data_IF_096587032495
#
_entry.id   IF_096587032495
#
_cell.length_a   1.000
_cell.length_b   1.000
_cell.length_c   1.000
_cell.angle_alpha   90.00
_cell.angle_beta   90.00
_cell.angle_gamma   90.00
#
_symmetry.space_group_name_H-M   'P 1'
#
loop_
_entity.id
_entity.type
_entity.pdbx_description
1 polymer ?
#
# COMPACT_ATOMS: atom_id res chain seq x y z
N UNK A 1 -40.40 -13.72 40.89
CA UNK A 1 -40.24 -13.19 40.01
C UNK A 1 -38.92 -13.05 39.75
N UNK A 2 -38.30 -13.71 38.90
CA UNK A 2 -36.77 -13.46 38.85
C UNK A 2 -36.43 -12.42 37.67
N UNK A 3 -35.70 -11.66 37.80
CA UNK A 3 -35.25 -10.39 36.72
C UNK A 3 -34.15 -10.91 36.08
N UNK A 4 -34.25 -11.72 35.33
CA UNK A 4 -33.15 -11.68 34.00
C UNK A 4 -32.40 -9.92 33.63
N UNK A 5 -31.31 -9.94 33.95
CA UNK A 5 -30.94 -8.66 34.05
C UNK A 5 -29.72 -9.21 32.88
N UNK A 6 -30.34 -8.60 31.54
CA UNK A 6 -29.28 -9.37 30.45
C UNK A 6 -28.41 -8.10 30.21
N UNK A 7 -27.12 -8.23 30.65
CA UNK A 7 -25.86 -7.20 30.06
C UNK A 7 -25.60 -7.40 29.10
N UNK A 8 -26.09 -6.97 27.90
CA UNK A 8 -25.87 -6.82 26.61
C UNK A 8 -24.37 -5.97 26.92
N UNK A 9 -23.44 -7.33 26.65
CA UNK A 9 -21.83 -6.35 26.82
C UNK A 9 -21.69 -6.08 24.76
N UNK A 10 -21.62 -4.83 25.06
CA UNK A 10 -21.21 -4.20 23.57
C UNK A 10 -19.52 -5.10 22.97
N UNK A 11 -19.42 -5.91 22.28
CA UNK A 11 -18.15 -6.15 22.22
C UNK A 11 -17.44 -5.23 21.45
N UNK A 12 -16.47 -4.51 22.08
CA UNK A 12 -15.72 -3.64 20.91
C UNK A 12 -14.93 -4.48 20.06
N UNK A 13 -15.38 -3.79 18.64
CA UNK A 13 -15.17 -4.72 17.22
C UNK A 13 -13.63 -3.99 16.92
N UNK A 14 -12.43 -4.75 17.55
CA UNK A 14 -11.11 -3.91 16.83
C UNK A 14 -11.32 -3.95 15.29
N UNK A 15 -11.45 -2.95 15.16
CA UNK A 15 -11.03 -2.11 13.49
C UNK A 15 -10.27 -1.74 13.30
N UNK A 16 -9.32 -2.91 12.76
CA UNK A 16 -7.84 -2.88 12.28
C UNK A 16 -7.91 -2.52 10.51
N UNK A 17 -7.53 -1.25 10.26
CA UNK A 17 -7.83 -1.16 9.13
C UNK A 17 -6.51 -2.47 7.48
N UNK A 18 -7.11 -3.12 7.04
CA UNK A 18 -6.51 -3.71 5.92
C UNK A 18 -5.83 -2.78 4.86
N UNK A 19 -4.91 -3.68 3.84
CA UNK A 19 -4.78 -3.33 3.12
C UNK A 19 -5.62 -2.70 2.06
N UNK A 20 -5.28 -1.58 0.92
CA UNK A 20 -5.47 -1.56 -0.29
C UNK A 20 -5.82 -3.43 -1.16
N UNK A 21 -6.99 -3.73 -1.51
CA UNK A 21 -6.92 -4.50 -2.62
C UNK A 21 -6.05 -4.30 -3.95
N UNK A 22 -5.51 -5.54 -4.06
CA UNK A 22 -5.15 -5.84 -5.21
C UNK A 22 -5.75 -6.41 -6.01
N UNK A 23 -5.85 -6.09 -7.13
CA UNK A 23 -7.13 -6.38 -8.60
C UNK A 23 -6.20 -7.38 -9.36
N UNK A 24 -7.33 -8.12 -10.22
CA UNK A 24 -6.44 -9.04 -11.13
C UNK A 24 -5.83 -8.30 -11.62
N UNK A 25 -6.07 -7.02 -12.64
CA UNK A 25 -5.52 -6.81 -13.48
C UNK A 25 -3.78 -6.15 -13.43
N UNK A 26 -4.05 -5.46 -11.66
CA UNK A 26 -2.85 -4.93 -10.86
C UNK A 26 -2.04 -6.43 -10.33
N UNK A 27 -2.42 -7.44 -10.69
CA UNK A 27 -1.46 -8.47 -9.93
C UNK A 27 -0.88 -8.78 -11.06
N UNK A 28 -0.77 -8.58 -12.26
CA UNK A 28 0.16 -8.52 -13.37
C UNK A 28 0.94 -7.70 -13.41
N UNK A 29 1.27 -6.64 -12.94
CA UNK A 29 1.92 -5.58 -12.81
C UNK A 29 3.06 -6.23 -12.32
N UNK A 30 4.23 -5.71 -13.00
CA UNK A 30 5.70 -5.92 -11.96
C UNK A 30 6.10 -4.73 -11.42
N UNK A 31 6.21 -4.75 -10.05
CA UNK A 31 7.20 -3.33 -9.79
C UNK A 31 8.19 -3.57 -9.27
N UNK A 32 9.50 -2.81 -9.72
CA UNK A 32 11.07 -3.22 -9.41
C UNK A 32 11.45 -1.88 -9.13
N UNK A 33 12.72 -1.74 -8.54
CA UNK A 33 13.76 -0.99 -8.26
C UNK A 33 13.70 -0.81 -9.51
N UNK A 34 14.72 -1.52 -10.34
CA UNK A 34 15.25 -1.36 -11.82
C UNK A 34 14.22 -0.67 -12.85
N UNK A 35 15.26 -0.42 -13.78
CA UNK A 35 14.99 0.46 -15.26
C UNK A 35 14.05 -0.53 -16.19
N UNK A 36 13.51 -0.04 -16.53
CA UNK A 36 12.32 -0.91 -17.32
C UNK A 36 13.17 -1.84 -18.67
N UNK A 37 12.84 -2.28 -19.08
CA UNK A 37 13.40 -3.01 -19.92
C UNK A 37 13.58 -2.97 -21.62
N UNK A 38 14.33 -2.82 -22.13
CA UNK A 38 14.43 -2.88 -23.57
C UNK A 38 13.42 -3.18 -24.30
N UNK A 39 12.34 -1.87 -25.18
CA UNK A 39 10.82 -2.14 -26.18
C UNK A 39 10.07 -2.05 -25.09
N UNK A 40 10.20 -1.56 -23.75
CA UNK A 40 9.42 -0.87 -22.76
C UNK A 40 9.06 0.26 -23.17
N UNK A 41 7.09 0.82 -23.37
CA UNK A 41 6.72 2.14 -23.84
C UNK A 41 6.64 2.92 -22.67
N UNK A 42 6.87 4.08 -22.22
CA UNK A 42 6.67 4.79 -20.73
C UNK A 42 5.18 4.76 -21.37
N UNK A 43 4.28 5.21 -20.23
CA UNK A 43 2.76 5.51 -20.49
C UNK A 43 2.55 6.70 -19.62
N UNK A 44 3.07 6.45 -18.42
CA UNK A 44 2.92 7.66 -17.46
C UNK A 44 3.19 7.99 -16.25
N UNK A 45 3.40 8.73 -15.16
CA UNK A 45 4.36 8.26 -13.90
C UNK A 45 3.01 7.73 -12.85
N UNK A 46 2.70 7.24 -11.83
CA UNK A 46 2.28 6.74 -11.07
C UNK A 46 2.47 7.28 -9.89
N UNK A 47 1.49 6.85 -8.72
CA UNK A 47 1.58 7.36 -7.19
C UNK A 47 0.33 6.25 -6.32
N UNK A 48 1.47 5.38 -5.66
CA UNK A 48 0.69 4.48 -4.94
C UNK A 48 0.45 4.75 -3.31
N UNK A 49 -0.28 5.48 -2.70
CA UNK A 49 -0.72 5.54 -1.31
C UNK A 49 -1.24 4.67 -0.50
N UNK A 50 -0.96 4.33 0.50
CA UNK A 50 -2.15 3.93 1.68
C UNK A 50 -1.96 4.68 3.11
N UNK A 51 -2.28 5.18 3.87
CA UNK A 51 -2.55 6.05 5.17
C UNK A 51 -2.71 7.10 5.08
N UNK A 52 -3.34 8.14 6.00
CA UNK A 52 -3.54 9.64 5.97
C UNK A 52 -3.47 9.31 7.75
N UNK A 53 -3.45 10.76 8.02
CA UNK A 53 -3.40 10.76 9.57
C UNK A 53 -4.51 10.70 10.58
N UNK A 54 -5.55 9.89 9.61
CA UNK A 54 -6.52 9.04 10.38
C UNK A 54 -6.31 7.67 10.36
N UNK A 55 -6.19 7.04 9.53
CA UNK A 55 -6.14 5.89 9.24
C UNK A 55 -5.00 5.40 9.46
N UNK A 56 -3.86 5.78 9.54
CA UNK A 56 -2.32 5.54 9.56
C UNK A 56 -2.22 4.50 11.05
N UNK A 57 -2.89 5.30 12.43
CA UNK A 57 -2.82 4.63 13.46
C UNK A 57 -3.67 3.69 13.76
N UNK A 58 -4.58 3.30 12.67
CA UNK A 58 -4.68 2.04 12.65
C UNK A 58 -4.79 0.90 11.55
N UNK A 59 -3.60 1.28 10.94
CA UNK A 59 -3.06 0.74 9.76
C UNK A 59 -1.65 -0.26 9.88
N UNK A 60 -1.43 -1.41 10.28
CA UNK A 60 -0.28 -1.94 10.58
C UNK A 60 1.25 -1.29 9.40
N UNK A 61 2.07 -0.82 9.79
CA UNK A 61 3.14 -0.36 8.77
C UNK A 61 3.16 -1.40 7.40
N UNK A 62 3.11 -2.98 7.48
CA UNK A 62 3.06 -3.76 6.77
C UNK A 62 2.07 -4.10 5.85
N UNK A 63 0.93 -3.58 6.35
CA UNK A 63 -0.48 -2.88 5.05
C UNK A 63 -0.44 -1.91 4.78
N UNK A 64 0.16 -0.85 5.65
CA UNK A 64 0.47 0.53 4.89
C UNK A 64 1.32 0.29 3.56
N UNK A 65 2.71 -0.39 3.72
CA UNK A 65 3.40 -0.56 2.32
C UNK A 65 3.03 -1.46 2.01
N UNK A 66 2.33 -2.77 1.97
CA UNK A 66 1.45 -3.55 0.89
C UNK A 66 0.31 -2.93 -0.05
N UNK A 67 -0.71 -2.48 0.71
CA UNK A 67 -1.45 -1.51 -0.07
C UNK A 67 -1.04 0.17 -0.69
N UNK A 68 0.28 0.51 -0.26
CA UNK A 68 0.52 1.48 -1.37
C UNK A 68 1.19 0.76 -2.73
N UNK A 69 1.75 -0.33 -2.21
CA UNK A 69 2.00 -1.28 -3.80
C UNK A 69 1.04 -1.31 -4.50
N UNK A 70 -0.16 -1.67 -3.74
CA UNK A 70 -1.29 -2.45 -4.34
C UNK A 70 -1.76 -1.32 -5.21
N UNK A 71 -2.16 -0.17 -4.57
CA UNK A 71 -2.61 1.00 -5.27
C UNK A 71 -2.07 1.41 -6.25
N UNK A 72 -0.75 1.28 -6.14
CA UNK A 72 0.43 1.40 -7.25
C UNK A 72 0.02 0.45 -8.46
N UNK A 73 -0.13 -0.97 -8.02
CA UNK A 73 -0.15 -1.62 -9.38
C UNK A 73 -1.15 -1.49 -10.09
N UNK A 74 -2.65 -1.22 -9.21
CA UNK A 74 -3.72 -0.93 -9.46
C UNK A 74 -4.11 0.14 -10.59
N UNK A 75 -3.71 1.09 -10.56
CA UNK A 75 -3.97 2.54 -11.04
C UNK A 75 -3.02 2.15 -12.43
N UNK A 76 -1.96 1.60 -12.13
CA UNK A 76 -0.85 1.26 -13.42
C UNK A 76 -1.41 0.62 -14.49
N UNK A 77 -1.99 -0.77 -13.99
CA UNK A 77 -2.87 -1.69 -14.33
C UNK A 77 -4.09 -0.88 -15.07
N UNK A 78 -4.84 -0.16 -14.96
CA UNK A 78 -6.09 0.68 -15.50
C UNK A 78 -5.54 1.41 -16.21
N UNK A 79 -3.68 2.17 -16.31
CA UNK A 79 -3.36 2.74 -17.44
C UNK A 79 -2.95 1.92 -18.96
N UNK A 80 -3.49 0.45 -18.54
CA UNK A 80 -2.84 -0.58 -19.16
C UNK A 80 -1.36 -1.03 -19.27
N UNK A 81 -0.98 -0.35 -18.16
CA UNK A 81 1.22 -0.92 -18.21
C UNK A 81 1.06 -2.43 -17.68
N UNK A 82 2.24 -2.73 -17.61
CA UNK A 82 2.68 -4.27 -16.57
C UNK A 82 3.87 -4.13 -16.12
N UNK A 83 4.54 -3.18 -16.07
CA UNK A 83 5.70 -2.72 -15.24
C UNK A 83 5.47 -1.45 -14.82
N UNK A 84 5.97 -1.44 -13.53
CA UNK A 84 6.41 0.06 -12.77
C UNK A 84 7.90 0.06 -12.62
N UNK A 85 8.51 0.81 -13.02
CA UNK A 85 9.97 0.93 -12.26
C UNK A 85 9.96 2.17 -11.29
N UNK A 86 9.97 1.29 -9.99
CA UNK A 86 10.13 2.50 -8.75
C UNK A 86 11.03 3.19 -8.27
N UNK A 87 10.82 4.77 -8.29
CA UNK A 87 11.51 5.70 -8.18
C UNK A 87 11.89 6.35 -6.84
N UNK A 88 10.73 6.07 -5.89
CA UNK A 88 10.84 6.75 -4.56
C UNK A 88 9.77 5.86 -3.83
N UNK A 89 10.42 5.29 -2.87
CA UNK A 89 9.09 4.44 -1.64
C UNK A 89 9.92 6.20 -0.19
N UNK A 90 8.47 6.11 0.23
CA UNK A 90 8.18 7.38 1.20
C UNK A 90 7.27 6.79 2.31
N UNK A 91 7.83 6.52 3.31
CA UNK A 91 7.05 6.93 4.38
C UNK A 91 6.83 8.25 5.86
N UNK A 92 5.56 8.13 5.74
CA UNK A 92 5.72 9.33 7.00
C UNK A 92 5.47 8.43 7.94
N UNK A 93 5.96 9.09 8.91
CA UNK A 93 6.24 8.73 10.53
C UNK A 93 5.83 9.37 11.38
N UNK A 94 5.50 8.68 12.62
CA UNK A 94 5.23 10.13 13.67
C UNK A 94 6.04 9.23 15.08
N UNK A 95 6.32 9.94 16.05
CA UNK A 95 6.94 8.98 16.99
C UNK A 95 7.51 10.07 18.02
N UNK A 96 8.00 9.70 19.04
CA UNK A 96 8.39 9.79 20.51
C UNK A 96 9.68 9.39 20.92
N UNK A 97 10.81 10.23 21.54
CA UNK A 97 12.18 9.55 22.01
C UNK A 97 12.14 10.03 23.39
N UNK A 98 12.92 9.62 24.42
CA UNK A 98 12.93 9.89 25.92
C UNK A 98 14.73 9.04 26.22
N UNK A 99 14.69 9.70 27.30
CA UNK A 99 16.47 9.07 27.94
C UNK A 99 16.48 7.25 27.82
N UNK A 100 14.82 6.77 27.97
CA UNK A 100 14.73 5.55 28.30
C UNK A 100 14.52 4.88 27.20
N UNK A 101 14.43 5.72 26.10
CA UNK A 101 13.96 4.39 24.71
C UNK A 101 12.78 5.56 23.93
N UNK A 102 12.20 5.13 22.73
CA UNK A 102 11.28 5.77 21.68
C UNK A 102 10.72 4.54 20.51
N UNK A 103 9.47 5.17 20.14
CA UNK A 103 8.19 4.33 19.17
C UNK A 103 8.56 4.95 18.25
N UNK A 104 7.92 4.37 16.89
CA UNK A 104 8.38 5.01 15.66
C UNK A 104 7.31 4.42 15.10
N UNK A 105 5.64 5.10 14.51
CA UNK A 105 4.81 4.42 13.34
C UNK A 105 5.23 4.94 12.09
N UNK A 106 4.69 4.26 11.28
CA UNK A 106 4.26 4.86 9.91
C UNK A 106 2.70 5.49 9.75
N UNK A 107 2.54 6.24 9.40
CA UNK A 107 1.13 7.43 9.49
C UNK A 107 0.50 6.95 7.54
N UNK A 108 1.37 6.62 6.69
CA UNK A 108 1.23 6.82 5.55
C UNK A 108 2.50 6.40 4.93
N UNK A 109 2.38 5.46 3.83
CA UNK A 109 3.47 5.24 2.86
C UNK A 109 3.23 5.47 1.29
N UNK A 110 3.93 6.17 0.91
CA UNK A 110 3.58 7.23 -0.71
C UNK A 110 4.88 6.38 -1.72
N UNK A 111 4.61 5.82 -2.53
CA UNK A 111 5.27 5.41 -3.83
C UNK A 111 5.16 6.30 -4.79
N UNK A 112 6.44 6.69 -6.00
CA UNK A 112 6.53 7.15 -6.70
C UNK A 112 7.07 6.47 -8.10
N UNK A 113 6.60 6.20 -9.28
CA UNK A 113 7.21 5.26 -9.66
C UNK A 113 6.87 5.81 -11.45
N UNK A 114 7.53 5.05 -12.82
CA UNK A 114 6.96 5.49 -13.88
C UNK A 114 6.80 4.28 -14.39
N UNK A 115 5.48 4.56 -15.12
CA UNK A 115 4.77 3.18 -15.51
C UNK A 115 4.91 2.82 -17.04
N UNK A 116 5.34 1.91 -17.23
CA UNK A 116 5.28 0.92 -18.77
C UNK A 116 4.64 -0.15 -19.43
N UNK A 117 4.41 0.32 -20.65
CA UNK A 117 3.93 -0.79 -21.55
C UNK A 117 5.27 -2.38 -22.30
N UNK A 118 5.51 -2.87 -21.63
CA UNK A 118 6.20 -4.38 -21.87
C UNK A 118 5.88 -5.09 -22.70
N UNK A 119 6.68 -5.29 -23.75
CA UNK A 119 6.45 -6.99 -24.10
C UNK A 119 6.28 -7.78 -23.31
N UNK A 120 5.72 -8.94 -23.25
CA UNK A 120 5.51 -10.26 -22.54
C UNK A 120 7.12 -10.99 -22.75
N UNK A 121 7.87 -11.08 -23.56
CA UNK A 121 9.14 -11.39 -23.55
C UNK A 121 10.55 -10.77 -22.61
N UNK A 122 9.37 -9.54 -22.33
CA UNK A 122 10.63 -8.52 -21.98
C UNK A 122 10.71 -8.54 -19.73
N UNK A 123 9.07 -8.94 -20.14
CA UNK A 123 9.00 -8.60 -18.00
C UNK A 123 8.20 -10.54 -17.53
N UNK A 124 8.23 -11.74 -18.25
CA UNK A 124 8.08 -12.32 -18.13
C UNK A 124 9.24 -13.60 -17.23
N UNK A 125 9.26 -14.32 -15.71
CA UNK A 125 10.02 -14.43 -14.99
C UNK A 125 8.96 -16.02 -14.47
#
# INVERSE_FOLDING_TARGET
MKKFIYITGLLPLLMACSSIELTQTGSKVMVSPTPAPTGCKFIAQVVGNQGNFFTGDWTSNKNLEEGAMNDMKNKAAELGANYVQLLTNKAGQTGSWSSYGGSMDQTNVTNLGNAYKCPESAVNW
#
